data_IF_823126126553
#
_entry.id   IF_823126126553
#
_cell.length_a   1.000
_cell.length_b   1.000
_cell.length_c   1.000
_cell.angle_alpha   90.00
_cell.angle_beta   90.00
_cell.angle_gamma   90.00
#
_symmetry.space_group_name_H-M   'P 1'
#
loop_
_entity.id
_entity.type
_entity.pdbx_description
1 polymer ?
#
# COMPACT_ATOMS: atom_id res chain seq x y z
N UNK A 1 -6.94 9.63 -9.47
CA UNK A 1 -6.40 10.69 -8.93
C UNK A 1 -7.47 11.48 -7.51
N UNK A 2 -8.88 11.66 -7.88
CA UNK A 2 -9.72 11.73 -7.55
C UNK A 2 -9.35 11.33 -5.56
N UNK A 3 -9.16 10.28 -5.56
CA UNK A 3 -9.33 9.96 -4.26
C UNK A 3 -7.67 10.38 -3.48
N UNK A 4 -6.91 10.51 -4.36
CA UNK A 4 -5.64 11.03 -3.56
C UNK A 4 -5.97 12.64 -3.29
N UNK A 5 -6.01 13.53 -4.31
CA UNK A 5 -6.78 14.60 -3.66
C UNK A 5 -7.89 15.11 -2.67
N UNK A 6 -8.58 14.42 -2.39
CA UNK A 6 -9.30 14.10 -1.15
C UNK A 6 -8.16 13.84 -0.26
N UNK A 7 -7.60 13.06 0.01
CA UNK A 7 -6.76 12.63 0.96
C UNK A 7 -5.68 13.59 1.46
N UNK A 8 -5.03 14.42 0.16
CA UNK A 8 -4.38 15.60 -0.01
C UNK A 8 -5.14 16.73 0.65
N UNK A 9 -6.27 17.08 0.32
CA UNK A 9 -7.01 18.05 1.34
C UNK A 9 -7.27 18.28 2.48
N UNK A 10 -7.06 17.03 3.07
CA UNK A 10 -6.98 16.96 4.87
C UNK A 10 -5.96 16.69 5.21
N UNK A 11 -5.00 16.34 4.21
CA UNK A 11 -3.69 16.29 4.78
C UNK A 11 -3.02 17.90 4.88
N UNK A 12 -3.48 19.20 4.24
CA UNK A 12 -3.38 20.16 4.38
C UNK A 12 -3.56 20.59 5.39
N UNK A 13 -5.06 20.31 5.88
CA UNK A 13 -6.18 20.79 6.73
C UNK A 13 -5.10 19.84 8.21
N UNK A 14 -4.52 19.32 8.08
CA UNK A 14 -4.24 18.15 9.33
C UNK A 14 -5.56 17.70 10.11
N UNK A 15 -6.47 17.31 9.38
CA UNK A 15 -7.65 16.98 9.54
C UNK A 15 -7.44 15.10 9.46
N UNK A 16 -8.28 14.75 10.33
CA UNK A 16 -8.76 12.77 9.99
C UNK A 16 -9.68 13.08 8.84
N UNK A 17 -9.59 11.95 7.52
CA UNK A 17 -10.53 11.65 6.59
C UNK A 17 -11.82 11.82 6.90
N UNK A 18 -12.83 11.75 6.48
CA UNK A 18 -14.06 10.78 6.90
C UNK A 18 -13.93 9.85 6.79
N UNK A 19 -13.47 9.23 6.77
CA UNK A 19 -13.07 7.62 6.36
C UNK A 19 -12.31 7.31 6.97
N UNK A 20 -12.10 8.18 8.29
CA UNK A 20 -10.84 7.49 9.60
C UNK A 20 -11.90 7.17 10.47
N UNK A 21 -13.06 8.30 10.43
CA UNK A 21 -14.24 8.61 11.36
C UNK A 21 -14.59 7.64 11.49
N UNK A 22 -15.22 7.14 10.19
CA UNK A 22 -16.60 6.36 9.93
C UNK A 22 -15.92 4.69 10.53
N UNK A 23 -14.33 4.49 10.42
CA UNK A 23 -13.65 3.53 10.28
C UNK A 23 -13.49 3.02 11.49
N UNK A 24 -12.89 4.09 12.47
CA UNK A 24 -12.24 4.43 14.13
C UNK A 24 -10.61 4.16 13.95
N UNK A 25 -9.92 4.62 12.53
CA UNK A 25 -8.72 5.31 12.39
C UNK A 25 -8.17 6.37 12.87
N UNK A 26 -7.68 6.16 14.12
CA UNK A 26 -6.89 7.50 15.04
C UNK A 26 -5.61 7.50 14.15
N UNK A 27 -5.52 8.43 12.83
CA UNK A 27 -4.67 9.05 12.14
C UNK A 27 -4.93 9.61 11.74
N UNK A 28 -4.23 10.87 11.06
CA UNK A 28 -4.40 11.85 10.05
C UNK A 28 -3.93 11.65 8.81
N UNK A 29 -3.79 12.11 7.88
CA UNK A 29 -2.85 11.90 6.42
C UNK A 29 -2.15 12.65 6.49
N UNK A 30 -0.96 12.02 6.50
CA UNK A 30 0.89 12.47 6.74
C UNK A 30 1.34 13.62 5.73
N UNK A 31 1.46 14.92 6.25
CA UNK A 31 1.74 15.75 5.84
C UNK A 31 3.44 15.49 5.48
N UNK A 32 4.16 15.31 4.38
CA UNK A 32 6.06 15.34 4.65
C UNK A 32 6.06 15.76 2.97
N UNK A 33 7.11 16.40 3.15
CA UNK A 33 8.27 17.38 2.20
C UNK A 33 8.37 16.76 0.70
N UNK A 34 8.83 14.98 1.12
CA UNK A 34 9.19 14.20 0.26
C UNK A 34 7.05 12.94 -0.51
N UNK A 35 6.51 13.15 0.25
CA UNK A 35 5.31 12.46 -0.12
C UNK A 35 4.93 12.81 -1.45
N UNK A 36 5.49 13.69 -2.38
CA UNK A 36 5.45 13.57 -3.67
C UNK A 36 5.93 12.21 -4.77
N UNK A 37 7.39 12.66 -3.88
CA UNK A 37 8.60 11.55 -4.29
C UNK A 37 8.04 10.27 -4.39
N UNK A 38 7.46 9.87 -3.12
CA UNK A 38 7.57 8.53 -2.36
C UNK A 38 6.07 8.30 -2.97
N UNK A 39 5.23 8.89 -4.35
CA UNK A 39 4.07 8.45 -4.62
C UNK A 39 4.53 8.58 -6.43
N UNK A 40 5.23 8.83 -6.81
CA UNK A 40 6.14 9.30 -7.92
C UNK A 40 6.58 7.31 -8.23
N UNK A 41 5.54 7.20 -9.73
CA UNK A 41 6.46 5.18 -9.81
C UNK A 41 7.73 5.58 -10.73
N UNK A 42 8.22 6.89 -10.70
CA UNK A 42 10.06 6.83 -11.47
C UNK A 42 10.89 7.10 -9.97
N UNK A 43 10.24 7.58 -8.92
CA UNK A 43 11.40 7.54 -7.96
C UNK A 43 11.08 6.78 -6.57
N UNK A 44 9.66 6.84 -5.74
CA UNK A 44 9.24 6.13 -4.78
C UNK A 44 10.09 6.23 -3.27
N UNK A 45 9.59 5.68 -2.62
CA UNK A 45 10.39 5.68 -1.53
C UNK A 45 12.07 4.60 -1.57
N UNK A 46 12.60 4.77 -1.55
CA UNK A 46 13.80 4.03 -1.74
C UNK A 46 14.99 3.60 -0.45
N UNK A 47 15.33 2.46 -0.26
CA UNK A 47 16.48 2.19 0.51
C UNK A 47 17.90 1.54 -0.53
N UNK A 48 18.96 2.37 -0.17
CA UNK A 48 20.25 2.03 -1.24
C UNK A 48 21.08 1.60 -0.27
N UNK A 49 21.64 0.22 -0.42
CA UNK A 49 22.81 -0.28 0.38
C UNK A 49 23.94 -0.90 -0.45
N UNK A 50 24.88 -0.15 0.32
CA UNK A 50 26.17 -0.11 -0.95
C UNK A 50 26.85 -1.33 -0.18
N UNK A 51 27.27 -1.58 0.34
CA UNK A 51 27.77 -3.35 1.05
C UNK A 51 27.79 -3.92 0.57
N UNK A 52 25.46 -3.77 0.33
CA UNK A 52 25.18 -5.28 -0.26
C UNK A 52 24.45 -4.95 -1.97
N UNK A 53 25.27 -3.44 -2.10
CA UNK A 53 25.59 -2.93 -3.86
C UNK A 53 23.43 -3.38 -4.42
N UNK A 54 22.46 -3.05 -3.74
CA UNK A 54 21.55 -2.92 -4.13
C UNK A 54 20.55 -1.58 -3.64
N UNK A 55 19.74 -1.15 -4.92
CA UNK A 55 18.78 -0.33 -4.40
C UNK A 55 17.79 -0.65 -4.86
N UNK A 56 16.64 -0.70 -3.64
CA UNK A 56 15.27 -1.29 -3.52
C UNK A 56 14.42 -0.31 -3.77
N UNK A 57 13.40 -0.21 -3.84
CA UNK A 57 12.02 0.93 -3.68
C UNK A 57 11.00 0.52 -4.65
N UNK A 58 9.83 1.13 -4.19
CA UNK A 58 8.85 1.79 -4.68
C UNK A 58 7.92 2.52 -3.97
N UNK A 59 6.82 2.75 -5.20
CA UNK A 59 6.03 4.08 -5.29
C UNK A 59 4.94 3.42 -4.15
N UNK A 60 4.15 4.15 -3.36
CA UNK A 60 3.19 4.20 -1.93
C UNK A 60 1.66 5.36 -3.29
N UNK A 61 0.85 4.73 -2.56
CA UNK A 61 -0.27 5.37 -2.62
C UNK A 61 -0.75 6.10 -1.65
N UNK A 62 -0.40 6.16 -0.47
CA UNK A 62 -0.42 7.06 0.80
C UNK A 62 -0.38 6.60 2.07
N UNK A 63 0.57 7.54 2.74
CA UNK A 63 0.97 7.41 4.73
C UNK A 63 0.19 8.44 5.48
N UNK A 64 -0.22 7.70 6.50
CA UNK A 64 -0.99 8.49 7.59
C UNK A 64 -0.19 8.60 8.77
N UNK A 65 -0.32 8.96 9.62
CA UNK A 65 -0.01 9.43 10.73
C UNK A 65 -1.01 9.42 12.08
N UNK A 66 -0.35 8.36 13.25
CA UNK A 66 -1.47 8.28 14.28
C UNK A 66 -0.53 9.70 15.08
N UNK A 67 -1.13 9.62 16.10
CA UNK A 67 -1.10 10.78 17.27
C UNK A 67 0.44 10.15 18.26
N UNK A 68 0.78 8.96 18.58
CA UNK A 68 2.08 8.69 18.49
C UNK A 68 3.20 8.87 17.60
N UNK A 69 2.68 9.01 16.69
CA UNK A 69 3.81 9.09 15.53
C UNK A 69 4.03 8.57 14.57
N UNK A 70 3.65 7.06 14.83
CA UNK A 70 3.85 6.23 14.07
C UNK A 70 3.02 6.25 12.78
N UNK A 71 4.14 5.71 11.72
CA UNK A 71 3.08 5.84 10.25
C UNK A 71 2.63 4.44 10.19
N UNK A 72 1.68 4.85 9.49
CA UNK A 72 0.36 3.68 8.58
C UNK A 72 0.98 4.18 7.20
N UNK A 73 1.14 2.77 6.51
CA UNK A 73 0.89 3.11 4.91
C UNK A 73 -0.48 2.02 4.62
N UNK A 74 -0.99 3.35 3.52
CA UNK A 74 -2.07 2.54 2.59
C UNK A 74 -2.03 2.74 1.36
N UNK A 75 -2.61 1.54 0.43
CA UNK A 75 -2.68 1.44 -0.37
C UNK A 75 -4.08 1.62 -1.53
N UNK A 76 -3.98 1.75 -2.60
CA UNK A 76 -5.74 1.95 -3.42
C UNK A 76 -5.87 1.04 -4.42
N UNK A 77 -6.97 0.32 -4.19
CA UNK A 77 -7.15 -0.69 -5.22
C UNK A 77 -8.10 -0.78 -5.65
N UNK A 78 -8.46 -0.54 -7.05
CA UNK A 78 -10.32 -0.38 -7.66
C UNK A 78 -10.43 -1.88 -7.83
N UNK A 79 -11.64 -2.27 -7.94
CA UNK A 79 -12.40 -3.10 -8.96
C UNK A 79 -14.11 -3.09 -8.77
N UNK A 80 -14.55 -3.75 -9.77
CA UNK A 80 -16.18 -4.06 -10.11
C UNK A 80 -16.87 -5.29 -9.77
N UNK A 81 -16.79 -6.27 -8.52
CA UNK A 81 -17.54 -7.41 -8.35
C UNK A 81 -18.61 -7.05 -7.67
N UNK A 82 -19.45 -8.02 -8.10
CA UNK A 82 -21.37 -8.06 -7.60
C UNK A 82 -21.55 -7.62 -6.24
N UNK A 83 -20.68 -8.71 -5.46
CA UNK A 83 -20.32 -8.53 -4.17
C UNK A 83 -18.98 -8.65 -4.14
N UNK A 84 -18.53 -8.05 -2.73
CA UNK A 84 -17.17 -7.20 -2.53
C UNK A 84 -17.29 -7.93 -1.51
N UNK A 85 -16.87 -9.15 -1.04
CA UNK A 85 -16.48 -9.98 0.51
C UNK A 85 -14.90 -9.94 0.36
N UNK A 86 -14.10 -9.37 1.10
CA UNK A 86 -12.89 -9.42 1.71
C UNK A 86 -12.08 -11.21 1.83
N UNK A 87 -12.66 -11.60 3.11
CA UNK A 87 -12.59 -12.73 3.66
C UNK A 87 -12.88 -14.24 2.53
N UNK A 88 -13.97 -13.99 1.02
CA UNK A 88 -14.10 -14.62 0.12
C UNK A 88 -13.04 -14.46 -0.24
N UNK A 89 -12.66 -13.61 -0.91
CA UNK A 89 -10.88 -13.00 -2.06
C UNK A 89 -10.11 -13.54 -1.23
N UNK A 90 -9.55 -13.65 0.09
CA UNK A 90 -8.92 -14.57 0.35
C UNK A 90 -8.67 -15.67 0.81
N UNK A 91 -9.68 -16.30 0.56
CA UNK A 91 -9.92 -17.71 0.37
C UNK A 91 -9.90 -18.13 -0.94
N UNK A 92 -10.24 -17.06 -1.67
CA UNK A 92 -10.37 -17.82 -3.31
C UNK A 92 -9.03 -17.59 -3.94
N UNK A 93 -8.48 -16.53 -3.94
CA UNK A 93 -7.85 -16.02 -4.78
C UNK A 93 -6.00 -15.85 -3.86
N UNK A 94 -4.98 -15.67 -5.02
CA UNK A 94 -3.46 -15.46 -4.26
C UNK A 94 -3.03 -13.95 -3.92
N UNK A 95 -3.79 -13.02 -4.79
CA UNK A 95 -3.57 -11.57 -5.23
C UNK A 95 -3.68 -11.01 -3.58
N UNK A 96 -4.37 -10.92 -2.67
CA UNK A 96 -4.75 -10.56 -1.37
C UNK A 96 -3.34 -10.62 -0.51
N UNK A 97 -2.62 -11.72 -0.40
CA UNK A 97 -1.05 -12.13 -0.18
C UNK A 97 -0.06 -11.43 -0.93
N UNK A 98 -0.77 -10.85 -2.10
CA UNK A 98 0.74 -10.50 -2.39
C UNK A 98 0.24 -8.89 -2.72
N UNK A 99 -0.47 -8.14 -2.23
CA UNK A 99 -0.87 -6.93 -1.54
C UNK A 99 -0.22 -6.24 -0.20
N UNK A 100 -0.58 -7.92 0.49
CA UNK A 100 0.25 -7.86 2.13
C UNK A 100 1.48 -7.81 2.05
N UNK A 101 2.12 -8.33 0.89
CA UNK A 101 3.48 -8.68 0.69
C UNK A 101 4.31 -6.79 0.18
N UNK A 102 3.16 -6.15 -0.52
CA UNK A 102 3.35 -5.18 -1.38
C UNK A 102 3.42 -4.08 0.35
N UNK A 103 2.46 -4.06 0.96
CA UNK A 103 2.58 -3.21 1.88
C UNK A 103 3.60 -3.45 3.14
N UNK A 104 4.33 -4.55 3.23
CA UNK A 104 5.14 -5.29 4.59
C UNK A 104 6.59 -4.44 3.72
N UNK A 105 6.85 -4.75 2.59
CA UNK A 105 8.13 -4.25 1.45
C UNK A 105 7.69 -2.78 1.51
N UNK A 106 6.51 -2.11 1.51
CA UNK A 106 6.62 -0.91 1.84
C UNK A 106 6.91 0.05 2.89
N UNK A 107 6.14 -0.79 4.29
CA UNK A 107 6.48 -0.41 5.95
C UNK A 107 8.14 -0.56 6.31
N UNK A 108 8.69 -1.65 5.22
CA UNK A 108 9.89 -2.28 5.49
C UNK A 108 10.76 -0.84 5.07
N UNK A 109 10.69 -0.30 3.99
CA UNK A 109 11.42 0.95 3.42
C UNK A 109 10.92 2.46 4.49
N UNK A 110 10.25 2.19 4.55
CA UNK A 110 10.01 3.66 5.60
C UNK A 110 10.57 3.25 7.44
N UNK A 111 10.90 2.11 7.66
CA UNK A 111 11.54 1.60 9.01
C UNK A 111 13.22 2.21 8.61
N UNK A 112 13.91 1.18 7.33
CA UNK A 112 14.51 1.79 6.83
C UNK A 112 15.42 3.24 6.58
N UNK A 113 14.16 3.87 6.24
CA UNK A 113 14.90 5.88 6.11
C UNK A 113 14.10 6.00 7.41
N UNK A 114 14.60 5.58 8.54
CA UNK A 114 14.25 6.00 9.91
C UNK A 114 13.08 6.44 10.28
N UNK A 115 11.92 6.15 9.88
CA UNK A 115 10.65 6.53 10.23
C UNK A 115 9.94 5.61 11.46
N UNK A 116 9.50 5.32 12.42
CA UNK A 116 8.57 4.81 13.48
C UNK A 116 7.14 4.51 12.62
N UNK A 117 7.06 3.21 12.36
CA UNK A 117 5.87 2.72 11.42
C UNK A 117 5.24 1.75 12.37
N UNK A 118 3.87 1.92 12.06
CA UNK A 118 2.38 0.61 13.07
C UNK A 118 2.75 -0.91 12.33
N UNK A 119 2.47 -1.70 12.96
CA UNK A 119 2.33 -3.26 12.40
C UNK A 119 0.86 -3.30 11.86
N UNK A 120 0.13 -2.02 11.80
CA UNK A 120 -0.74 -2.13 10.87
C UNK A 120 -0.91 -1.36 9.77
N UNK A 121 -1.49 -1.93 8.31
CA UNK A 121 -1.68 -0.97 6.93
C UNK A 121 -3.57 -1.08 6.45
N UNK A 122 -3.76 -0.93 5.40
CA UNK A 122 -4.87 -0.46 5.17
C UNK A 122 -4.84 -0.61 3.38
N UNK A 123 -6.01 -1.63 3.33
CA UNK A 123 -6.70 -1.65 1.25
C UNK A 123 -7.69 -0.17 1.27
N UNK A 124 -7.28 0.64 0.73
CA UNK A 124 -8.61 1.11 0.37
C UNK A 124 -9.36 0.43 -1.01
N UNK A 125 -10.52 -0.18 -0.79
CA UNK A 125 -11.15 -0.42 -2.12
C UNK A 125 -12.01 0.33 -2.28
N UNK A 126 -11.97 0.54 -3.59
CA UNK A 126 -13.10 1.23 -4.62
C UNK A 126 -14.20 0.56 -5.52
N UNK A 127 -15.06 -0.17 -4.84
CA UNK A 127 -15.80 -1.15 -5.89
C UNK A 127 -17.25 -0.56 -6.73
N UNK A 128 -16.67 -0.75 -7.95
CA UNK A 128 -17.27 0.14 -8.74
C UNK A 128 -18.98 -0.85 -8.92
N UNK A 129 -19.98 0.32 -9.20
CA UNK A 129 -21.39 -0.65 -9.26
C UNK A 129 -21.18 -0.53 -10.66
N UNK A 130 -21.49 -1.74 -11.09
CA UNK A 130 -21.34 -2.40 -12.71
C UNK A 130 -22.77 -2.79 -13.19
N UNK A 131 -24.14 -2.89 -12.05
CA UNK A 131 -24.88 -3.96 -12.38
C UNK A 131 -26.33 -2.87 -12.07
N UNK A 132 -25.89 -1.38 -12.28
CA UNK A 132 -26.99 -0.39 -12.72
C UNK A 132 -27.85 -0.30 -13.95
N UNK A 133 -29.05 -0.12 -14.24
CA UNK A 133 -29.92 -0.21 -15.64
C UNK A 133 -29.72 0.92 -16.26
N UNK A 134 -28.74 1.83 -15.46
CA UNK A 134 -28.49 3.13 -16.77
C UNK A 134 -27.61 3.76 -16.81
N UNK A 135 -25.94 4.18 -17.57
CA UNK A 135 -25.15 4.96 -17.00
C UNK A 135 -25.47 5.81 -16.92
N UNK A 136 -26.37 6.55 -17.15
CA UNK A 136 -26.47 8.08 -17.05
C UNK A 136 -25.19 9.09 -16.92
N UNK A 137 -23.82 8.81 -17.80
CA UNK A 137 -22.83 9.30 -17.08
C UNK A 137 -22.10 9.28 -16.09
N UNK A 138 -22.48 8.41 -14.95
CA UNK A 138 -21.89 8.48 -13.75
C UNK A 138 -21.56 6.63 -13.25
N UNK A 139 -20.46 6.49 -12.40
CA UNK A 139 -20.15 5.23 -12.16
C UNK A 139 -20.23 6.00 -10.50
N UNK A 140 -20.98 5.08 -10.02
CA UNK A 140 -21.04 4.84 -8.46
C UNK A 140 -19.96 3.68 -7.50
N UNK A 141 -19.66 4.49 -6.41
CA UNK A 141 -18.57 3.47 -5.77
C UNK A 141 -19.00 2.93 -4.54
N UNK A 142 -18.65 1.81 -3.72
CA UNK A 142 -18.77 1.59 -2.97
C UNK A 142 -17.14 1.43 -2.30
N UNK A 143 -17.16 2.44 -0.91
CA UNK A 143 -15.70 1.72 -0.36
C UNK A 143 -15.73 0.73 0.85
N UNK A 144 -14.56 0.12 0.53
CA UNK A 144 -14.46 -0.75 1.72
C UNK A 144 -12.66 -0.09 2.14
N UNK A 145 -12.52 -0.68 3.42
CA UNK A 145 -11.65 -0.37 4.10
C UNK A 145 -11.02 -1.68 5.00
N UNK A 146 -9.83 -1.86 4.33
CA UNK A 146 -9.54 -3.42 5.14
C UNK A 146 -8.34 -3.29 5.63
N UNK A 147 -8.07 -3.33 7.08
CA UNK A 147 -7.20 -3.15 7.76
C UNK A 147 -6.63 -4.69 8.16
N UNK A 148 -5.51 -4.75 7.59
CA UNK A 148 -3.87 -5.72 7.66
C UNK A 148 -3.32 -5.18 8.70
N UNK A 149 -3.21 -6.57 9.29
CA UNK A 149 -1.66 -6.90 10.16
C UNK A 149 -0.49 -7.47 9.64
N UNK A 150 0.80 -6.27 9.72
CA UNK A 150 1.80 -6.97 8.90
C UNK A 150 2.53 -7.12 10.10
N UNK A 151 3.88 -7.71 9.32
CA UNK A 151 5.20 -8.21 9.41
C UNK A 151 6.60 -7.66 8.77
N UNK A 152 7.46 -6.92 8.66
CA UNK A 152 8.51 -6.53 7.84
C UNK A 152 9.76 -7.75 7.98
N UNK A 153 9.85 -8.28 8.96
CA UNK A 153 10.88 -9.53 9.52
C UNK A 153 11.18 -10.25 8.05
N UNK A 154 10.48 -10.89 7.19
CA UNK A 154 11.09 -11.11 6.20
C UNK A 154 11.47 -10.50 4.79
N UNK A 155 11.00 -9.08 4.86
CA UNK A 155 11.60 -8.16 3.94
C UNK A 155 13.10 -8.55 3.21
N UNK A 156 13.89 -8.11 4.43
CA UNK A 156 15.21 -7.60 4.35
C UNK A 156 16.05 -9.12 3.87
N UNK A 157 15.77 -10.30 4.50
CA UNK A 157 16.39 -11.41 3.81
C UNK A 157 15.79 -11.82 2.34
N UNK A 158 14.80 -11.63 1.85
CA UNK A 158 14.21 -11.41 0.54
C UNK A 158 14.89 -10.62 -0.13
N UNK A 159 15.19 -9.41 -0.18
CA UNK A 159 16.01 -8.28 -0.50
C UNK A 159 17.50 -8.82 -0.89
N UNK A 160 17.67 -9.37 0.35
CA UNK A 160 19.16 -9.69 0.20
C UNK A 160 19.49 -10.87 -0.99
N UNK A 161 18.47 -11.71 -0.90
CA UNK A 161 18.63 -12.71 -1.86
C UNK A 161 18.20 -12.52 -3.27
N UNK A 162 17.16 -11.92 -3.69
CA UNK A 162 17.04 -11.23 -4.87
C UNK A 162 18.15 -10.39 -5.45
N UNK A 163 18.87 -9.80 -4.57
CA UNK A 163 20.04 -8.79 -4.56
C UNK A 163 21.71 -10.28 -5.55
N UNK A 164 21.71 -10.95 -4.43
CA UNK A 164 22.25 -12.16 -5.22
C UNK A 164 21.99 -12.77 -5.92
N UNK A 165 20.82 -13.15 -6.82
CA UNK A 165 20.15 -13.97 -7.61
C UNK A 165 20.24 -13.35 -8.76
N UNK A 166 20.41 -11.65 -8.64
CA UNK A 166 20.21 -10.72 -9.90
C UNK A 166 22.08 -10.74 -10.06
N UNK A 167 22.76 -11.01 -9.76
CA UNK A 167 24.22 -10.95 -10.15
C UNK A 167 24.85 -11.82 -9.76
N UNK A 168 24.12 -13.39 -9.86
CA UNK A 168 24.61 -14.51 -10.49
C UNK A 168 24.31 -14.77 -11.62
N UNK A 169 25.43 -15.65 -12.27
CA UNK A 169 25.02 -16.46 -14.09
C UNK A 169 23.72 -17.40 -13.55
N UNK A 170 22.89 -17.61 -13.11
CA UNK A 170 22.34 -18.77 -12.81
C UNK A 170 20.85 -18.34 -12.93
N UNK A 171 20.07 -18.85 -13.89
CA UNK A 171 18.41 -18.30 -13.86
C UNK A 171 18.07 -19.76 -12.89
N UNK A 172 16.81 -19.20 -12.22
CA UNK A 172 16.56 -19.32 -11.22
C UNK A 172 15.34 -20.31 -12.32
N UNK A 173 14.59 -21.82 -11.82
CA UNK A 173 13.67 -22.40 -12.24
C UNK A 173 12.56 -21.28 -12.48
N UNK A 174 11.64 -21.38 -13.30
CA UNK A 174 10.51 -20.73 -13.51
C UNK A 174 9.23 -21.92 -12.54
N UNK A 175 8.91 -20.91 -11.68
CA UNK A 175 7.94 -21.32 -10.56
C UNK A 175 6.43 -22.33 -11.16
N UNK A 176 5.98 -22.86 -10.47
CA UNK A 176 5.26 -24.00 -11.42
C UNK A 176 4.00 -23.45 -12.04
N UNK A 177 3.75 -22.11 -11.12
CA UNK A 177 2.49 -21.19 -11.66
C UNK A 177 3.02 -19.87 -12.89
N UNK A 178 4.09 -20.52 -13.41
CA UNK A 178 4.53 -18.99 -14.35
C UNK A 178 4.06 -19.85 -15.85
#
# INVERSE_FOLDING_TARGET
>A
NLCKNEFDYYRFRQEPHPLFIQHNIKAIPYNHHNLNTWRSNFQGIRHRSLTHKYDFGGAIDDVWVKENGDLIVADVKATSKNNFDWSETCKNYEYPKAYKRQLEMYQWLFKKNGFKVADEAYLIYFNGKKNEDFFHNTLQFETHIIKLTCSTDWVEKKVLETAQLLRSKEFPSPSKNC
#
